data_IF_786674746841
#
_entry.id   IF_786674746841
#
_cell.length_a   1.000
_cell.length_b   1.000
_cell.length_c   1.000
_cell.angle_alpha   90.00
_cell.angle_beta   90.00
_cell.angle_gamma   90.00
#
_symmetry.space_group_name_H-M   'P 1'
#
loop_
_entity.id
_entity.type
_entity.pdbx_description
1 polymer ?
#
# COMPACT_ATOMS: atom_id res chain seq x y z
N UNK A 1 -11.02 30.63 3.68
CA UNK A 1 -10.30 29.38 3.36
C UNK A 1 -10.16 29.48 1.52
N UNK A 2 -9.01 29.56 1.11
CA UNK A 2 -8.47 30.19 -0.45
C UNK A 2 -8.91 28.50 -0.64
N UNK A 3 -9.30 28.30 -1.75
CA UNK A 3 -9.77 27.03 -2.73
C UNK A 3 -8.34 26.03 -2.30
N UNK A 4 -8.53 25.18 -2.26
CA UNK A 4 -7.83 23.74 -2.01
C UNK A 4 -7.07 23.89 -2.46
N UNK A 5 -5.58 23.88 -3.03
CA UNK A 5 -4.93 23.51 -3.73
C UNK A 5 -4.47 22.39 -3.09
N UNK A 6 -3.75 21.11 -4.31
CA UNK A 6 -3.10 20.28 -3.96
C UNK A 6 -2.30 20.33 -2.61
N UNK A 7 -2.17 19.71 -1.48
CA UNK A 7 -1.06 19.92 -0.44
C UNK A 7 -0.13 20.42 -1.14
N UNK A 8 0.60 21.21 -0.07
CA UNK A 8 2.04 21.84 -0.52
C UNK A 8 3.10 20.96 -0.79
N UNK A 9 2.96 19.43 0.35
CA UNK A 9 3.82 18.39 0.91
C UNK A 9 3.40 17.19 -0.51
N UNK A 10 2.50 17.39 -0.99
CA UNK A 10 2.43 16.85 -2.79
C UNK A 10 3.24 17.55 -3.21
N UNK A 11 2.94 18.71 -4.29
CA UNK A 11 3.03 19.28 -5.01
C UNK A 11 4.77 19.67 -4.99
N UNK A 12 5.18 19.94 -3.91
CA UNK A 12 6.97 20.28 -3.78
C UNK A 12 7.73 18.98 -3.81
N UNK A 13 7.11 17.77 -3.74
CA UNK A 13 7.64 16.62 -4.13
C UNK A 13 7.70 16.01 -5.30
N UNK A 14 6.97 16.48 -6.03
CA UNK A 14 7.04 15.76 -7.47
C UNK A 14 7.43 17.13 -8.48
N UNK A 15 8.54 16.63 -9.79
CA UNK A 15 8.61 17.19 -11.16
C UNK A 15 7.44 17.89 -11.45
N UNK A 16 8.20 18.86 -12.32
CA UNK A 16 6.82 19.72 -13.02
C UNK A 16 6.28 18.68 -14.82
N UNK A 17 7.73 17.58 -15.02
CA UNK A 17 7.05 16.66 -15.90
C UNK A 17 5.65 15.94 -15.13
N UNK A 18 5.94 15.02 -14.24
CA UNK A 18 4.86 14.37 -13.38
C UNK A 18 3.27 15.39 -12.86
N UNK A 19 3.30 16.49 -12.87
CA UNK A 19 2.54 17.57 -12.68
C UNK A 19 1.71 17.40 -13.94
N UNK A 20 2.20 17.59 -14.67
CA UNK A 20 1.82 17.07 -16.22
C UNK A 20 0.86 16.27 -16.44
N UNK A 21 1.19 14.95 -16.16
CA UNK A 21 0.41 13.78 -16.41
C UNK A 21 -1.14 13.91 -16.02
N UNK A 22 -2.03 12.90 -16.53
CA UNK A 22 -3.04 12.43 -16.22
C UNK A 22 -3.71 12.66 -14.81
N UNK A 23 -2.32 11.67 -13.88
CA UNK A 23 -2.76 11.24 -12.74
C UNK A 23 -2.79 12.35 -12.00
N UNK A 24 -1.75 13.17 -12.02
CA UNK A 24 -1.61 14.35 -10.84
C UNK A 24 -2.77 15.11 -11.20
N UNK A 25 -3.12 15.33 -12.38
CA UNK A 25 -4.62 16.28 -12.91
C UNK A 25 -5.98 15.57 -11.96
N UNK A 26 -5.45 14.15 -11.79
CA UNK A 26 -6.85 13.74 -11.22
C UNK A 26 -6.81 14.05 -9.71
N UNK A 27 -5.53 13.79 -9.29
CA UNK A 27 -5.31 14.30 -7.87
C UNK A 27 -5.69 15.38 -7.36
N UNK A 28 -5.18 16.41 -7.91
CA UNK A 28 -5.79 17.76 -7.94
C UNK A 28 -7.20 18.13 -8.39
N UNK A 29 -8.04 17.98 -9.27
CA UNK A 29 -9.36 17.73 -9.16
C UNK A 29 -9.67 17.57 -8.15
N UNK A 30 -9.21 16.17 -7.48
CA UNK A 30 -9.72 15.85 -6.05
C UNK A 30 -10.14 16.43 -5.10
N UNK A 31 -8.87 17.07 -4.83
CA UNK A 31 -8.43 18.22 -3.76
C UNK A 31 -9.06 19.61 -4.41
N UNK A 32 -9.37 20.09 -4.95
CA UNK A 32 -10.11 21.07 -5.55
C UNK A 32 -11.14 21.13 -5.55
N UNK A 33 -11.97 19.87 -6.16
CA UNK A 33 -13.19 20.01 -6.11
C UNK A 33 -14.26 19.75 -4.86
N UNK A 34 -13.38 19.68 -3.47
CA UNK A 34 -13.75 19.30 -2.05
C UNK A 34 -13.79 19.81 -1.56
N UNK A 35 -14.68 19.78 -0.16
CA UNK A 35 -14.60 20.72 0.68
C UNK A 35 -13.39 20.19 1.71
N UNK A 36 -12.73 21.28 2.55
CA UNK A 36 -11.61 21.56 3.55
C UNK A 36 -11.42 20.76 4.29
N UNK A 37 -12.58 19.82 5.01
CA UNK A 37 -12.75 19.22 5.87
C UNK A 37 -12.89 17.93 5.29
N UNK A 38 -13.13 17.73 3.82
CA UNK A 38 -13.44 16.41 3.17
C UNK A 38 -11.95 16.01 2.79
N UNK A 39 -10.85 16.95 2.29
CA UNK A 39 -9.36 16.86 2.27
C UNK A 39 -8.64 16.52 3.06
N UNK A 40 -8.62 17.48 4.34
CA UNK A 40 -8.49 16.97 5.61
C UNK A 40 -8.18 15.90 6.07
N UNK A 41 -9.34 15.19 5.79
CA UNK A 41 -9.58 13.62 6.45
C UNK A 41 -8.52 12.64 5.51
N UNK A 42 -8.34 13.00 4.69
CA UNK A 42 -7.20 12.10 3.87
C UNK A 42 -6.11 12.12 3.36
N UNK A 43 -5.89 13.82 3.51
CA UNK A 43 -4.51 14.24 3.69
C UNK A 43 -3.63 13.52 4.85
N UNK A 44 -4.04 13.19 5.68
CA UNK A 44 -3.18 12.45 6.85
C UNK A 44 -2.75 10.92 6.60
N UNK A 45 -3.65 10.02 6.16
CA UNK A 45 -3.03 8.49 5.30
C UNK A 45 -2.56 8.75 4.17
N UNK A 46 -2.97 10.32 3.02
CA UNK A 46 -2.26 10.21 2.10
C UNK A 46 -1.59 10.64 1.82
N UNK A 47 -0.57 11.33 2.51
CA UNK A 47 1.05 11.61 2.87
C UNK A 47 1.68 10.60 3.51
N UNK A 48 1.47 9.79 4.42
CA UNK A 48 2.20 8.72 4.51
C UNK A 48 2.43 7.32 3.73
N UNK A 49 1.01 7.30 2.55
CA UNK A 49 1.56 6.22 1.56
C UNK A 49 1.53 6.67 0.58
N UNK A 50 0.65 7.89 -0.25
CA UNK A 50 0.41 8.30 -1.74
C UNK A 50 2.15 9.47 -1.64
N UNK A 51 2.48 10.19 -0.95
CA UNK A 51 3.71 10.47 -1.48
C UNK A 51 4.94 9.69 -1.68
N UNK A 52 4.99 8.64 -1.00
CA UNK A 52 6.46 7.62 -1.18
C UNK A 52 5.79 7.48 -2.47
N UNK A 53 4.94 6.93 -3.21
CA UNK A 53 4.24 6.34 -4.12
C UNK A 53 4.29 7.32 -5.58
N UNK A 54 3.83 8.29 -5.55
CA UNK A 54 3.91 9.67 -6.44
C UNK A 54 5.32 9.92 -6.65
N UNK A 55 5.93 10.18 -5.33
CA UNK A 55 7.37 10.05 -6.05
C UNK A 55 8.17 8.95 -6.09
N UNK A 56 8.11 7.70 -5.79
CA UNK A 56 8.46 6.80 -6.53
C UNK A 56 8.23 6.30 -8.28
N UNK A 57 7.41 6.80 -8.58
CA UNK A 57 6.44 6.90 -10.03
C UNK A 57 7.20 8.11 -10.48
N UNK A 58 7.51 9.34 -10.26
CA UNK A 58 7.96 10.27 -10.81
C UNK A 58 9.35 10.26 -10.89
N UNK A 59 10.31 9.65 -10.31
CA UNK A 59 11.75 9.43 -10.32
C UNK A 59 11.70 8.07 -11.22
N UNK A 60 10.87 7.31 -11.47
CA UNK A 60 10.74 6.16 -11.78
C UNK A 60 11.62 4.66 -11.06
N UNK A 61 11.57 4.69 -10.16
CA UNK A 61 12.31 3.75 -8.51
C UNK A 61 11.33 2.63 -8.85
N UNK A 62 10.08 2.39 -9.47
CA UNK A 62 9.48 1.65 -9.08
C UNK A 62 9.29 0.44 -9.95
N UNK A 63 8.98 -0.82 -10.14
CA UNK A 63 8.81 -1.42 -11.11
C UNK A 63 8.52 -1.15 -12.53
N UNK A 64 8.89 -1.13 -13.08
CA UNK A 64 8.71 0.04 -14.19
C UNK A 64 7.58 -0.69 -15.23
N UNK A 65 7.92 -2.22 -15.54
CA UNK A 65 6.29 -2.81 -16.07
C UNK A 65 5.59 -2.72 -15.96
N UNK A 66 5.36 -2.63 -14.83
CA UNK A 66 4.15 -2.49 -13.61
C UNK A 66 3.90 -0.99 -13.76
N UNK A 67 4.39 0.27 -14.35
CA UNK A 67 4.51 1.37 -14.22
C UNK A 67 2.48 1.87 -14.65
N UNK A 68 2.11 1.20 -15.56
CA UNK A 68 0.73 1.61 -16.39
C UNK A 68 -0.42 1.30 -15.45
N UNK A 69 -0.27 -0.19 -15.05
CA UNK A 69 -1.56 -0.77 -14.44
C UNK A 69 -1.75 0.02 -12.85
N UNK A 70 0.05 0.31 -11.80
CA UNK A 70 -0.13 1.30 -10.77
C UNK A 70 -0.57 2.67 -11.28
N UNK A 71 -1.10 3.21 -12.38
CA UNK A 71 -0.91 4.55 -12.71
C UNK A 71 -2.83 4.42 -12.43
N UNK A 72 -3.58 3.34 -13.36
CA UNK A 72 -4.13 3.38 -13.70
C UNK A 72 -5.29 2.70 -12.95
N UNK A 73 -4.44 2.60 -11.68
CA UNK A 73 -5.52 1.89 -10.24
C UNK A 73 -5.38 2.78 -9.60
N UNK A 74 -4.47 3.97 -9.39
CA UNK A 74 -4.49 5.44 -8.58
C UNK A 74 -5.74 6.01 -9.36
N UNK A 75 -5.66 6.18 -10.92
CA UNK A 75 -6.68 7.03 -11.75
C UNK A 75 -8.30 5.82 -11.13
N UNK A 76 -8.09 5.20 -11.23
CA UNK A 76 -9.43 4.35 -10.96
C UNK A 76 -10.02 4.70 -9.84
N UNK A 77 -8.72 4.58 -8.34
CA UNK A 77 -9.41 5.15 -6.87
C UNK A 77 -9.84 6.50 -7.10
N UNK A 78 -9.13 7.56 -7.73
CA UNK A 78 -9.33 8.98 -7.74
C UNK A 78 -11.10 9.36 -8.45
N UNK A 79 -10.70 9.03 -9.94
CA UNK A 79 -11.99 9.38 -10.79
C UNK A 79 -13.02 8.49 -10.78
N UNK A 80 -13.26 7.25 -9.95
CA UNK A 80 -14.17 6.26 -9.93
C UNK A 80 -14.55 6.07 -8.35
N UNK A 81 -13.49 4.92 -7.79
CA UNK A 81 -13.93 4.38 -6.16
C UNK A 81 -14.12 5.35 -5.43
N UNK A 82 -13.31 6.24 -5.20
CA UNK A 82 -13.49 7.14 -4.34
C UNK A 82 -14.85 7.94 -4.28
N UNK A 83 -15.01 9.20 -5.69
CA UNK A 83 -16.39 9.26 -5.66
C UNK A 83 -17.45 8.88 -4.90
N UNK A 84 -17.40 7.25 -5.62
CA UNK A 84 -18.51 6.15 -4.93
C UNK A 84 -18.76 6.01 -3.73
N UNK A 85 -17.63 5.34 -3.08
CA UNK A 85 -17.62 5.65 -1.28
C UNK A 85 -18.02 6.65 -0.82
N UNK A 86 -17.12 7.94 -1.28
CA UNK A 86 -17.97 8.90 -0.87
C UNK A 86 -19.31 9.29 -0.84
N UNK A 87 -19.90 9.29 -1.49
CA UNK A 87 -21.27 9.53 -1.74
C UNK A 87 -22.12 8.45 -0.89
N UNK A 88 -21.97 7.38 -1.54
CA UNK A 88 -22.44 6.09 -0.14
C UNK A 88 -22.23 6.38 1.47
N UNK A 89 -20.74 7.13 1.58
CA UNK A 89 -20.60 6.88 3.20
C UNK A 89 -21.12 7.94 3.69
N UNK A 90 -21.65 9.17 2.91
CA UNK A 90 -22.53 10.35 3.31
C UNK A 90 -24.03 10.63 3.08
N UNK A 91 -24.14 9.92 2.55
CA UNK A 91 -25.65 9.66 2.20
C UNK A 91 -26.47 8.31 3.35
N UNK A 92 -25.71 7.14 3.76
CA UNK A 92 -25.29 7.11 5.05
C UNK A 92 -25.14 7.27 6.50
N UNK A 93 -24.62 8.28 6.37
CA UNK A 93 -24.18 8.91 7.46
C UNK A 93 -25.28 10.24 7.72
N UNK A 94 -25.70 10.34 7.19
CA UNK A 94 -27.25 11.58 7.48
C UNK A 94 -28.18 10.43 8.17
N UNK A 95 -28.73 9.21 7.74
CA UNK A 95 -29.48 8.21 8.52
C UNK A 95 -29.00 8.11 9.80
N UNK A 96 -27.79 7.64 9.92
CA UNK A 96 -27.43 7.47 10.97
C UNK A 96 -26.77 8.33 12.41
N UNK A 97 -26.30 9.61 11.72
CA UNK A 97 -26.70 10.69 12.83
C UNK A 97 -27.84 10.78 13.96
N UNK A 98 -29.37 10.42 13.11
CA UNK A 98 -29.80 10.65 13.95
C UNK A 98 -30.06 9.13 15.19
N UNK A 99 -29.54 8.20 15.22
CA UNK A 99 -29.54 7.20 15.48
C UNK A 99 -28.52 6.64 16.50
N UNK A 100 -27.16 7.21 16.96
CA UNK A 100 -26.63 7.41 18.18
C UNK A 100 -25.30 8.02 17.88
N UNK A 101 -25.14 9.07 19.08
CA UNK A 101 -23.86 10.06 18.67
C UNK A 101 -22.55 9.22 19.57
N UNK A 102 -22.53 7.98 19.80
CA UNK A 102 -21.34 7.30 20.94
C UNK A 102 -20.92 6.48 19.70
N UNK A 103 -20.84 5.82 18.78
CA UNK A 103 -20.36 5.11 18.04
C UNK A 103 -19.58 6.51 16.63
N UNK A 104 -20.27 7.20 16.53
CA UNK A 104 -19.31 8.15 15.68
C UNK A 104 -17.86 8.16 15.20
N UNK A 105 -16.76 7.64 16.59
CA UNK A 105 -15.57 8.22 16.06
C UNK A 105 -14.78 6.86 15.13
N UNK A 106 -15.23 6.10 14.78
CA UNK A 106 -14.84 5.10 14.15
C UNK A 106 -15.32 4.50 12.87
N UNK A 107 -16.20 6.23 12.54
CA UNK A 107 -16.60 5.99 10.93
C UNK A 107 -16.06 6.26 10.26
N UNK A 108 -15.25 7.79 10.26
CA UNK A 108 -14.05 8.18 8.92
C UNK A 108 -13.26 6.95 8.20
N UNK A 109 -13.38 5.15 9.43
CA UNK A 109 -12.23 4.39 8.89
C UNK A 109 -12.91 3.92 7.51
N UNK A 110 -14.20 3.45 6.95
CA UNK A 110 -14.07 2.55 5.81
C UNK A 110 -13.40 3.30 4.47
N UNK A 111 -13.31 4.88 3.81
CA UNK A 111 -12.86 5.12 3.10
C UNK A 111 -11.30 5.80 3.29
N UNK A 112 -11.08 6.01 3.95
CA UNK A 112 -9.44 5.70 4.70
C UNK A 112 -8.98 4.19 4.79
N UNK A 113 -9.61 2.98 5.32
CA UNK A 113 -9.03 1.75 5.38
C UNK A 113 -9.01 1.18 3.83
N UNK A 114 -9.82 1.80 2.76
CA UNK A 114 -9.61 1.27 1.10
C UNK A 114 -8.42 2.10 0.89
N UNK A 115 -7.88 3.30 1.21
CA UNK A 115 -6.90 3.97 0.51
C UNK A 115 -5.90 3.21 1.23
N UNK A 116 -5.60 2.47 2.13
CA UNK A 116 -4.81 2.17 2.79
C UNK A 116 -4.68 0.81 2.42
N UNK A 117 -5.62 -0.26 2.26
CA UNK A 117 -5.70 -1.19 1.87
C UNK A 117 -5.16 -1.28 0.04
N UNK A 118 -5.68 -0.51 -0.42
CA UNK A 118 -5.19 -0.57 -1.69
C UNK A 118 -3.83 0.36 -2.15
N UNK A 119 -2.96 1.03 -0.93
CA UNK A 119 -1.83 1.94 -0.92
C UNK A 119 -1.21 0.59 -0.64
N UNK A 120 -1.44 -0.49 0.54
CA UNK A 120 -0.90 -1.48 1.20
C UNK A 120 -0.66 -2.36 -0.08
N UNK A 121 -1.07 -2.30 -1.36
CA UNK A 121 -0.62 -3.52 -2.40
C UNK A 121 0.20 -2.51 -3.13
N UNK A 122 -0.07 -1.49 -3.12
CA UNK A 122 1.03 -0.65 -4.14
C UNK A 122 2.33 -0.65 -3.94
N UNK A 123 1.84 -0.05 -2.46
CA UNK A 123 3.44 0.50 -1.76
C UNK A 123 4.87 -0.62 -2.28
N UNK A 124 4.41 -1.77 -1.84
CA UNK A 124 5.36 -2.97 -2.17
C UNK A 124 6.22 -2.86 -4.18
N UNK A 125 5.26 -1.91 -4.95
CA UNK A 125 5.82 -2.26 -6.20
C UNK A 125 6.97 -1.01 -6.26
N UNK A 126 6.42 0.15 -5.59
CA UNK A 126 6.89 1.12 -5.75
C UNK A 126 7.88 1.71 -4.85
N UNK A 127 8.03 1.56 -3.53
CA UNK A 127 8.83 1.18 -2.67
C UNK A 127 9.90 0.84 -2.11
N UNK A 128 11.26 1.07 -2.60
CA UNK A 128 12.08 0.06 -3.11
C UNK A 128 12.37 -0.55 -1.65
N UNK A 129 13.00 0.24 -0.49
CA UNK A 129 13.14 -0.04 0.65
C UNK A 129 12.23 -0.72 1.65
N UNK A 130 10.61 -1.02 0.95
CA UNK A 130 10.00 -1.88 1.94
C UNK A 130 9.59 -3.03 1.64
N UNK A 131 9.79 -3.90 0.82
CA UNK A 131 9.14 -5.22 -0.15
C UNK A 131 10.74 -5.70 -0.40
N UNK A 132 10.46 -7.34 -0.51
CA UNK A 132 11.13 -8.55 -1.37
C UNK A 132 10.66 -8.03 -3.14
N UNK A 133 9.92 -7.62 -3.16
CA UNK A 133 10.07 -7.94 -4.56
C UNK A 133 10.31 -6.89 -5.16
N UNK A 134 10.67 -5.53 -4.65
CA UNK A 134 11.20 -4.51 -5.58
C UNK A 134 12.95 -4.67 -5.04
N UNK A 135 13.33 -5.30 -3.75
CA UNK A 135 14.28 -5.70 -3.96
C UNK A 135 15.45 -6.61 -4.55
N UNK A 136 13.99 -7.37 -5.24
CA UNK A 136 14.31 -8.60 -6.36
C UNK A 136 14.61 -7.79 -7.78
N UNK A 137 13.95 -6.74 -8.24
CA UNK A 137 13.47 -6.49 -8.97
C UNK A 137 14.63 -5.50 -9.39
N UNK A 138 15.41 -4.79 -8.72
CA UNK A 138 16.49 -4.20 -8.46
C UNK A 138 17.92 -5.17 -9.13
N UNK A 139 17.79 -6.57 -8.09
CA UNK A 139 18.56 -7.29 -8.43
C UNK A 139 18.60 -8.08 -9.71
N UNK A 140 17.76 -7.96 -10.49
CA UNK A 140 17.07 -8.59 -11.38
C UNK A 140 16.41 -9.95 -11.31
N UNK A 141 16.17 -10.26 -10.61
CA UNK A 141 15.67 -11.85 -9.94
C UNK A 141 14.46 -11.83 -10.04
N UNK A 142 13.71 -10.61 -10.50
CA UNK A 142 11.83 -10.85 -10.88
C UNK A 142 11.95 -11.41 -12.39
N UNK A 143 11.59 -12.38 -12.58
CA UNK A 143 10.81 -13.08 -14.11
C UNK A 143 9.77 -12.43 -14.50
N UNK A 144 9.27 -12.43 -15.65
CA UNK A 144 8.63 -11.50 -16.04
C UNK A 144 7.25 -11.95 -16.33
N UNK A 145 6.88 -13.51 -15.91
CA UNK A 145 5.33 -13.99 -15.55
C UNK A 145 5.35 -13.50 -14.42
N UNK A 146 5.95 -13.16 -13.02
CA UNK A 146 5.44 -13.18 -11.91
C UNK A 146 5.05 -11.12 -12.47
N UNK A 147 5.85 -10.86 -13.29
CA UNK A 147 4.90 -9.47 -13.62
C UNK A 147 3.87 -9.41 -13.76
N UNK A 148 3.70 -9.82 -15.35
CA UNK A 148 2.52 -10.20 -15.71
C UNK A 148 1.22 -10.84 -14.85
N UNK A 149 1.72 -11.77 -13.78
CA UNK A 149 0.77 -12.26 -13.13
C UNK A 149 0.10 -10.78 -12.57
N UNK A 150 1.28 -10.45 -11.58
CA UNK A 150 0.98 -8.91 -10.36
C UNK A 150 0.03 -8.31 -11.53
N UNK A 151 0.45 -8.11 -13.07
CA UNK A 151 -0.82 -6.92 -13.53
C UNK A 151 -2.12 -7.78 -13.98
N UNK A 152 -1.83 -8.94 -14.10
CA UNK A 152 -3.52 -9.12 -14.65
C UNK A 152 -4.44 -9.35 -12.90
N UNK A 153 -3.92 -9.45 -12.13
CA UNK A 153 -4.38 -9.44 -10.92
C UNK A 153 -4.40 -8.10 -10.41
N UNK A 154 -4.02 -7.10 -10.35
CA UNK A 154 -4.55 -5.89 -10.20
C UNK A 154 -5.26 -5.21 -11.11
N UNK A 155 -5.50 -5.26 -12.50
CA UNK A 155 -6.83 -5.71 -13.18
C UNK A 155 -7.53 -6.14 -13.26
N UNK A 156 -7.53 -7.70 -13.01
CA UNK A 156 -8.99 -7.91 -11.98
C UNK A 156 -9.50 -7.32 -10.95
N UNK A 157 -9.08 -7.04 -10.27
CA UNK A 157 -9.55 -6.48 -8.83
C UNK A 157 -9.80 -5.22 -9.14
N UNK A 158 -9.42 -3.97 -10.26
CA UNK A 158 -9.72 -3.06 -10.32
C UNK A 158 -11.04 -3.17 -10.89
N UNK A 159 -11.13 -4.21 -12.13
CA UNK A 159 -12.68 -4.46 -12.98
C UNK A 159 -13.59 -5.37 -11.92
N UNK A 160 -13.29 -5.97 -10.46
CA UNK A 160 -14.19 -6.23 -9.93
C UNK A 160 -14.91 -5.23 -9.12
N UNK A 161 -14.21 -3.75 -8.44
CA UNK A 161 -14.55 -3.15 -7.72
C UNK A 161 -15.08 -2.01 -8.39
N UNK A 162 -14.87 -1.89 -10.13
CA UNK A 162 -15.90 -1.40 -11.26
C UNK A 162 -17.17 -2.12 -11.14
N UNK A 163 -17.14 -3.54 -11.35
CA UNK A 163 -18.35 -4.02 -11.38
C UNK A 163 -19.20 -4.14 -9.97
N UNK A 164 -18.86 -4.08 -8.73
CA UNK A 164 -19.53 -3.49 -7.63
C UNK A 164 -19.82 -2.15 -7.18
N UNK A 165 -18.68 -1.12 -8.06
CA UNK A 165 -19.61 0.07 -8.25
C UNK A 165 -20.79 0.04 -9.03
N UNK A 166 -21.09 -0.13 -9.74
CA UNK A 166 -21.77 -0.38 -11.12
C UNK A 166 -22.66 -1.01 -10.54
N UNK A 167 -22.82 -2.67 -9.63
CA UNK A 167 -24.57 -2.92 -9.00
C UNK A 167 -24.78 -2.08 -7.91
N UNK A 168 -23.94 -0.60 -7.48
CA UNK A 168 -24.42 -0.03 -6.21
C UNK A 168 -24.19 -1.03 -5.05
N UNK A 169 -22.99 -1.62 -4.83
CA UNK A 169 -22.86 -2.62 -3.89
C UNK A 169 -22.73 -1.41 -2.73
N UNK A 170 -22.87 -2.02 -1.61
CA UNK A 170 -22.48 -1.41 -0.53
C UNK A 170 -20.80 -1.00 0.31
N UNK A 171 -20.45 -0.04 0.82
CA UNK A 171 -19.21 0.15 1.19
C UNK A 171 -18.35 -0.89 2.16
N UNK A 172 -19.32 -1.76 3.11
CA UNK A 172 -18.64 -2.62 3.51
C UNK A 172 -18.45 -3.76 2.34
N UNK A 173 -19.43 -3.84 1.20
CA UNK A 173 -18.69 -5.25 0.64
C UNK A 173 -17.55 -4.67 -0.31
N UNK A 174 -17.46 -3.41 -0.82
CA UNK A 174 -16.41 -2.95 -1.44
C UNK A 174 -15.25 -3.04 -0.06
N UNK A 175 -15.38 -3.22 0.92
CA UNK A 175 -13.60 -2.60 2.35
C UNK A 175 -14.12 -4.31 2.26
N UNK A 176 -14.86 -5.41 2.03
CA UNK A 176 -14.24 -6.79 2.51
C UNK A 176 -13.52 -6.96 0.97
N UNK A 177 -14.01 -6.73 -0.03
CA UNK A 177 -13.44 -6.85 -1.48
C UNK A 177 -11.97 -6.50 -1.32
N UNK A 178 -11.33 -5.21 -1.46
CA UNK A 178 -10.57 -4.25 -0.99
C UNK A 178 -9.69 -5.08 -0.20
N UNK A 179 -9.78 -5.61 1.09
CA UNK A 179 -9.38 -6.32 2.12
C UNK A 179 -8.70 -7.75 1.80
N UNK A 180 -9.35 -8.28 0.72
CA UNK A 180 -9.24 -9.82 0.32
C UNK A 180 -8.10 -8.98 -0.99
N UNK A 181 -8.05 -8.13 -1.62
CA UNK A 181 -7.12 -7.77 -2.72
C UNK A 181 -5.73 -7.84 -2.08
N UNK A 182 -6.03 -6.72 -1.16
CA UNK A 182 -4.82 -6.03 -0.21
C UNK A 182 -3.65 -7.47 0.51
N UNK A 183 -4.86 -8.41 0.59
CA UNK A 183 -4.05 -9.89 1.70
C UNK A 183 -3.32 -10.69 0.25
N UNK A 184 -4.46 -10.63 -0.35
CA UNK A 184 -3.88 -11.76 -1.42
C UNK A 184 -2.34 -10.74 -1.95
N UNK A 185 -2.39 -9.84 -2.49
CA UNK A 185 -1.18 -9.14 -2.82
C UNK A 185 0.00 -9.60 -2.00
N UNK A 186 0.02 -9.03 -0.70
CA UNK A 186 0.72 -8.77 0.37
C UNK A 186 0.85 -10.37 0.65
N UNK A 187 0.25 -11.14 0.82
CA UNK A 187 0.62 -12.48 1.39
C UNK A 187 1.14 -13.80 0.16
N UNK A 188 0.70 -13.37 -1.00
CA UNK A 188 1.12 -14.30 -2.09
C UNK A 188 2.02 -13.37 -3.16
N UNK A 189 1.44 -12.58 -4.05
CA UNK A 189 1.90 -12.13 -5.30
C UNK A 189 3.26 -11.37 -4.95
N UNK A 190 3.68 -10.69 -3.66
CA UNK A 190 4.59 -9.52 -3.35
C UNK A 190 5.47 -10.52 -2.07
N UNK A 191 4.91 -11.64 -1.77
CA UNK A 191 5.39 -12.34 -1.16
C UNK A 191 7.00 -13.05 -0.97
N UNK A 192 7.91 -13.15 0.05
CA UNK A 192 9.18 -13.75 0.51
C UNK A 192 9.37 -15.01 -0.54
N UNK A 193 8.18 -15.84 -0.32
CA UNK A 193 8.17 -17.15 -0.37
C UNK A 193 7.66 -17.44 -1.54
N UNK A 194 7.24 -16.52 -2.30
CA UNK A 194 6.56 -17.21 -3.30
C UNK A 194 7.40 -17.42 -4.84
N UNK A 195 7.71 -18.25 -5.21
CA UNK A 195 9.25 -18.32 -5.45
C UNK A 195 9.37 -19.30 -6.78
N UNK A 196 8.31 -20.13 -7.26
CA UNK A 196 8.40 -20.87 -7.99
C UNK A 196 7.86 -20.75 -9.76
N UNK A 197 8.45 -20.52 -10.90
CA UNK A 197 8.35 -20.16 -11.88
C UNK A 197 7.46 -21.43 -12.25
N UNK A 198 7.39 -22.18 -12.18
CA UNK A 198 6.70 -23.52 -12.67
C UNK A 198 4.94 -23.34 -12.30
N UNK A 199 4.76 -22.66 -11.06
CA UNK A 199 3.18 -22.31 -10.71
C UNK A 199 3.38 -20.82 -11.10
N UNK A 200 3.93 -19.72 -11.68
CA UNK A 200 3.75 -18.68 -12.18
C UNK A 200 3.08 -18.87 -13.30
N UNK A 201 4.01 -20.04 -14.47
CA UNK A 201 3.80 -20.58 -15.53
C UNK A 201 2.21 -20.97 -15.49
N UNK A 202 2.05 -21.96 -14.55
CA UNK A 202 0.89 -22.57 -14.43
C UNK A 202 -0.57 -22.04 -14.36
N UNK A 203 -0.27 -20.50 -13.46
CA UNK A 203 -1.48 -20.04 -13.33
C UNK A 203 -1.88 -18.99 -14.18
N UNK A 204 -0.26 -18.95 -15.05
CA UNK A 204 -1.15 -17.60 -16.31
C UNK A 204 -1.74 -18.93 -17.48
N UNK A 205 -1.02 -19.79 -17.66
CA UNK A 205 -1.83 -20.70 -18.41
C UNK A 205 -3.26 -20.88 -18.03
N UNK A 206 -3.37 -21.29 -16.54
CA UNK A 206 -4.91 -21.34 -16.41
C UNK A 206 -5.76 -20.18 -16.53
N UNK A 207 -5.38 -19.30 -16.36
CA UNK A 207 -6.21 -17.83 -16.24
C UNK A 207 -6.25 -17.31 -17.91
N UNK A 208 -5.56 -18.30 -18.68
CA UNK A 208 -5.28 -18.08 -20.67
C UNK A 208 -6.28 -19.12 -21.26
N UNK A 209 -7.18 -19.69 -20.62
CA UNK A 209 -7.37 -20.75 -20.92
C UNK A 209 -9.14 -20.27 -21.12
N UNK A 210 -9.76 -20.75 -22.13
CA UNK A 210 -11.06 -20.34 -22.54
C UNK A 210 -12.31 -20.76 -21.33
N UNK A 211 -12.60 -19.73 -20.39
CA UNK A 211 -13.57 -20.01 -19.56
C UNK A 211 -12.62 -20.75 -18.29
N UNK A 212 -13.04 -19.19 -17.17
CA UNK A 212 -12.49 -20.23 -15.95
C UNK A 212 -13.88 -20.95 -15.35
N UNK A 213 -13.79 -22.27 -15.05
CA UNK A 213 -14.81 -22.55 -14.09
C UNK A 213 -15.01 -21.50 -13.30
N UNK A 214 -16.25 -21.13 -13.34
CA UNK A 214 -16.59 -20.08 -12.23
C UNK A 214 -17.27 -21.15 -10.94
N UNK A 215 -17.93 -22.27 -11.04
CA UNK A 215 -18.78 -23.03 -10.32
C UNK A 215 -16.64 -23.63 -9.26
N UNK A 216 -15.73 -23.59 -9.55
CA UNK A 216 -14.44 -23.94 -9.21
C UNK A 216 -14.20 -23.30 -8.53
N UNK A 217 -14.33 -21.66 -8.67
CA UNK A 217 -14.05 -20.39 -8.16
C UNK A 217 -14.70 -20.42 -6.84
N UNK A 218 -16.06 -20.65 -7.46
CA UNK A 218 -17.50 -20.38 -5.90
C UNK A 218 -17.29 -21.23 -5.12
N UNK A 219 -16.59 -22.34 -5.46
CA UNK A 219 -16.54 -23.93 -4.43
C UNK A 219 -15.05 -23.31 -3.58
N UNK A 220 -14.06 -22.62 -3.92
CA UNK A 220 -13.07 -22.48 -3.54
C UNK A 220 -13.49 -20.86 -2.61
N UNK A 221 -13.86 -20.32 -2.77
CA UNK A 221 -14.17 -18.90 -1.82
C UNK A 221 -15.57 -19.69 -0.65
N UNK A 222 -16.00 -20.54 -1.08
CA UNK A 222 -17.23 -21.15 0.20
C UNK A 222 -15.96 -21.68 1.21
N UNK A 223 -15.15 -22.30 0.51
CA UNK A 223 -14.56 -23.38 1.35
C UNK A 223 -13.62 -22.44 2.30
N UNK A 224 -12.67 -21.44 1.75
CA UNK A 224 -11.94 -20.27 2.36
C UNK A 224 -12.70 -20.25 3.50
N UNK A 225 -14.42 -19.38 3.04
CA UNK A 225 -14.60 -18.92 3.98
C UNK A 225 -15.01 -19.92 4.90
N UNK A 226 -15.66 -20.73 5.19
CA UNK A 226 -16.02 -22.26 6.12
C UNK A 226 -14.71 -22.05 7.03
N UNK A 227 -13.54 -22.75 6.28
CA UNK A 227 -11.98 -21.90 7.04
C UNK A 227 -12.17 -21.10 7.81
N UNK A 228 -12.43 -20.18 7.33
CA UNK A 228 -11.79 -18.71 8.66
C UNK A 228 -12.83 -18.74 9.51
N UNK A 229 -14.43 -19.12 9.25
CA UNK A 229 -15.44 -19.20 9.97
C UNK A 229 -14.94 -20.39 11.29
N UNK A 230 -14.61 -21.11 10.59
CA UNK A 230 -14.38 -22.75 11.70
C UNK A 230 -12.87 -22.21 12.80
N UNK A 231 -11.89 -21.14 11.98
CA UNK A 231 -11.00 -20.83 12.76
C UNK A 231 -11.27 -19.67 13.64
N UNK A 232 -12.15 -18.68 13.64
CA UNK A 232 -12.78 -17.88 14.36
C UNK A 232 -13.64 -18.32 15.41
N UNK A 233 -14.42 -19.55 15.67
CA UNK A 233 -14.78 -20.02 16.36
C UNK A 233 -14.23 -20.81 16.94
N UNK A 234 -12.63 -21.66 16.52
CA UNK A 234 -11.97 -22.05 17.44
C UNK A 234 -11.06 -20.57 18.62
N UNK A 235 -10.96 -19.83 17.87
CA UNK A 235 -10.50 -18.87 18.88
C UNK A 235 -11.36 -18.12 19.89
N UNK A 236 -12.12 -18.06 19.66
CA UNK A 236 -13.88 -17.78 20.14
C UNK A 236 -13.33 -19.12 21.70
N UNK A 237 -13.74 -19.94 21.52
CA UNK A 237 -13.57 -21.43 22.31
C UNK A 237 -12.39 -21.40 22.99
N UNK A 238 -11.45 -21.18 22.61
CA UNK A 238 -9.77 -21.04 23.41
C UNK A 238 -10.17 -20.11 24.46
N UNK A 239 -10.51 -20.94 25.67
CA UNK A 239 -10.47 -19.73 26.95
C UNK A 239 -9.29 -19.19 27.87
N UNK A 240 -8.91 -18.33 26.20
CA UNK A 240 -7.86 -17.49 26.33
C UNK A 240 -8.27 -16.32 27.33
N UNK A 241 -7.59 -15.43 27.92
CA UNK A 241 -7.98 -14.20 28.42
C UNK A 241 -8.39 -13.11 27.83
N UNK A 242 -8.90 -12.14 27.18
CA UNK A 242 -8.91 -11.13 26.54
C UNK A 242 -7.68 -10.43 26.01
N UNK A 243 -6.92 -10.34 26.77
CA UNK A 243 -5.69 -9.74 26.64
C UNK A 243 -4.61 -10.46 26.12
N UNK A 244 -4.14 -11.60 26.50
CA UNK A 244 -3.66 -12.97 25.55
C UNK A 244 -3.94 -12.96 24.22
N UNK A 245 -5.07 -12.83 24.11
CA UNK A 245 -6.09 -13.01 22.32
C UNK A 245 -5.97 -11.39 21.70
N UNK A 246 -5.75 -10.08 22.79
CA UNK A 246 -5.26 -9.32 22.01
C UNK A 246 -3.70 -9.14 21.64
N UNK A 247 -3.05 -9.71 23.17
CA UNK A 247 -1.42 -10.26 22.54
C UNK A 247 -1.18 -10.72 21.50
N UNK A 248 -2.15 -11.72 21.14
CA UNK A 248 -1.78 -12.72 20.11
C UNK A 248 -1.91 -12.00 18.68
N UNK A 249 -3.18 -11.51 18.44
CA UNK A 249 -2.88 -10.11 17.50
C UNK A 249 -2.18 -8.82 17.17
N UNK A 250 -1.56 -8.41 18.41
CA UNK A 250 -0.33 -7.33 19.00
C UNK A 250 0.32 -8.33 18.16
N UNK A 251 0.89 -9.32 18.71
CA UNK A 251 2.33 -10.19 18.03
C UNK A 251 2.54 -10.37 17.03
N UNK A 252 1.15 -10.02 16.24
CA UNK A 252 1.08 -10.59 14.71
C UNK A 252 1.42 -9.90 13.84
N UNK A 253 0.72 -8.45 14.67
CA UNK A 253 1.50 -6.82 14.56
C UNK A 253 2.96 -6.26 14.42
N UNK A 254 3.32 -7.37 15.60
CA UNK A 254 4.86 -7.04 15.92
C UNK A 254 5.78 -7.70 15.11
N UNK A 255 5.27 -8.76 14.97
CA UNK A 255 5.96 -10.10 13.90
C UNK A 255 6.09 -9.08 12.56
N UNK A 256 4.82 -8.54 12.17
CA UNK A 256 4.84 -7.51 11.41
C UNK A 256 6.15 -6.23 10.80
N UNK A 257 6.25 -5.85 12.04
CA UNK A 257 7.13 -4.63 12.88
C UNK A 257 8.27 -4.88 12.84
N UNK A 258 8.79 -6.04 13.39
CA UNK A 258 9.93 -6.81 13.76
C UNK A 258 10.20 -7.34 12.28
N UNK A 259 9.70 -7.50 11.28
CA UNK A 259 9.94 -8.33 10.01
C UNK A 259 9.89 -7.18 8.78
N UNK A 260 9.31 -6.15 9.68
CA UNK A 260 9.29 -4.62 8.31
C UNK A 260 9.27 -3.59 9.39
N UNK A 261 10.39 -3.06 10.07
CA UNK A 261 10.64 -2.31 11.18
C UNK A 261 10.33 -0.67 9.99
N UNK A 262 9.86 0.23 10.77
CA UNK A 262 9.05 1.81 10.41
C UNK A 262 10.31 2.06 9.90
N UNK A 263 10.87 1.96 8.89
CA UNK A 263 11.94 3.13 8.15
C UNK A 263 11.97 4.04 9.11
N UNK A 264 13.60 4.30 9.24
CA UNK A 264 14.04 5.70 9.55
C UNK A 264 13.94 6.28 8.87
N UNK A 265 12.96 6.98 8.23
CA UNK A 265 12.71 7.99 7.35
C UNK A 265 13.47 9.24 7.97
N UNK A 266 14.45 9.63 6.66
CA UNK A 266 15.32 11.13 7.54
C UNK A 266 14.26 12.41 7.30
N UNK A 267 12.90 12.13 7.18
CA UNK A 267 11.42 13.29 7.46
C UNK A 267 11.28 13.53 8.60
N UNK A 268 11.94 12.50 9.29
CA UNK A 268 11.33 12.60 11.17
C UNK A 268 12.00 13.20 12.03
N UNK A 269 13.29 13.19 11.77
CA UNK A 269 14.61 13.73 12.36
C UNK A 269 14.83 14.83 12.51
N UNK A 270 13.55 15.98 12.53
CA UNK A 270 13.70 17.47 13.10
C UNK A 270 13.17 17.40 14.67
N UNK A 271 14.20 17.01 15.67
CA UNK A 271 13.79 17.25 17.12
C UNK A 271 13.64 19.19 16.58
N UNK A 272 12.66 19.46 17.82
CA UNK A 272 12.86 21.42 17.58
C UNK A 272 13.51 21.70 18.73
N UNK A 273 15.09 21.76 17.90
CA UNK A 273 16.15 22.69 18.40
C UNK A 273 15.21 23.88 19.51
N UNK A 274 15.11 23.94 20.39
CA UNK A 274 14.98 24.63 21.35
C UNK A 274 16.36 24.98 21.64
N UNK A 275 17.06 26.21 21.29
CA UNK A 275 18.20 26.63 21.79
C UNK A 275 18.12 27.47 22.82
N UNK A 276 18.89 27.04 24.08
CA UNK A 276 18.69 27.54 25.02
C UNK A 276 20.42 28.36 24.78
N UNK A 277 20.40 29.88 25.03
CA UNK A 277 22.14 30.23 24.98
C UNK A 277 22.60 30.01 25.87
N UNK A 278 23.90 30.34 25.71
CA UNK A 278 25.12 30.57 26.83
C UNK A 278 25.55 29.02 27.85
N UNK A 279 26.50 28.46 27.32
CA UNK A 279 27.87 28.97 28.14
C UNK A 279 28.82 28.38 26.89
N UNK A 280 30.27 28.85 27.14
CA UNK A 280 31.41 28.98 26.41
C UNK A 280 31.88 28.47 27.56
N UNK A 281 32.52 26.96 27.33
CA UNK A 281 33.93 26.85 27.73
C UNK A 281 34.20 25.69 27.43
N UNK A 282 35.74 25.81 26.63
CA UNK A 282 37.10 25.37 26.85
C UNK A 282 36.66 23.61 26.84
N UNK A 283 37.26 22.94 25.35
CA UNK A 283 38.13 21.84 26.03
C UNK A 283 38.77 21.46 24.33
N UNK A 284 39.78 21.26 23.66
CA UNK A 284 41.31 21.23 24.07
C UNK A 284 40.73 19.29 22.86
N UNK A 285 41.91 19.32 21.72
CA UNK A 285 42.14 18.33 21.21
C UNK A 285 42.60 17.15 21.66
N UNK A 286 42.53 15.91 20.88
CA UNK A 286 43.07 14.90 20.89
C UNK A 286 42.69 13.79 19.73
N UNK A 287 43.65 14.02 18.74
CA UNK A 287 43.76 13.61 17.52
C UNK A 287 44.09 11.87 18.10
N UNK A 288 43.65 10.62 17.56
CA UNK A 288 43.84 9.64 17.86
C UNK A 288 43.58 8.67 16.43
N UNK A 289 44.26 8.56 15.74
CA UNK A 289 44.37 8.16 14.33
C UNK A 289 44.25 6.50 14.73
N UNK A 290 43.08 5.91 13.73
CA UNK A 290 43.38 4.09 13.43
C UNK A 290 43.14 3.97 12.19
N UNK A 291 44.48 3.57 11.60
CA UNK A 291 44.46 2.89 10.28
C UNK A 291 43.69 1.23 10.66
N UNK A 292 42.79 1.28 9.34
CA UNK A 292 42.41 -0.30 9.59
C UNK A 292 42.42 -0.53 7.71
N UNK A 293 43.72 -1.23 6.96
CA UNK A 293 43.80 -2.07 5.85
C UNK A 293 43.38 -3.09 6.17
N UNK A 294 42.91 -3.81 4.66
CA UNK A 294 42.44 -5.15 4.32
C UNK A 294 40.53 -4.71 4.17
N UNK A 295 40.43 -4.94 2.69
CA UNK A 295 41.04 -6.24 1.54
C UNK A 295 40.12 -6.46 0.63
N UNK A 296 38.99 -6.14 0.01
CA UNK A 296 38.12 -6.75 -0.51
C UNK A 296 38.74 -6.60 -2.06
N UNK A 297 39.41 -7.78 -3.20
CA UNK A 297 39.31 -8.14 -3.90
C UNK A 297 38.17 -8.69 -4.96
N UNK A 298 37.34 -7.99 -5.53
CA UNK A 298 36.53 -8.43 -6.11
C UNK A 298 37.03 -9.44 -7.44
N UNK A 299 36.33 -10.66 -8.19
CA UNK A 299 36.89 -11.15 -9.56
C UNK A 299 36.43 -10.40 -9.99
N UNK A 300 37.34 -10.27 -11.17
CA UNK A 300 36.62 -9.92 -12.76
C UNK A 300 36.07 -10.93 -13.58
N UNK A 301 35.28 -11.08 -13.65
CA UNK A 301 35.46 -12.30 -14.97
C UNK A 301 35.28 -11.49 -16.16
N UNK A 302 35.85 -11.57 -17.09
CA UNK A 302 35.94 -11.53 -18.41
C UNK A 302 35.43 -12.12 -19.24
N UNK A 303 34.54 -11.74 -19.54
CA UNK A 303 33.70 -12.26 -21.27
C UNK A 303 34.10 -12.16 -22.60
N UNK A 304 35.23 -12.43 -23.07
CA UNK A 304 35.52 -12.38 -24.25
C UNK A 304 34.55 -13.40 -25.23
N UNK A 305 33.72 -11.92 -25.99
CA UNK A 305 32.65 -12.77 -27.20
C UNK A 305 34.10 -12.54 -28.03
N UNK A 306 34.20 -13.57 -28.83
CA UNK A 306 34.27 -14.08 -30.36
C UNK A 306 33.25 -14.44 -31.13
#
# INVERSE_FOLDING_TARGET
>A
MSNSDVPEEISSALSPKFKATKLYRAIETFFTERDASESELLLKPCGTYLIPVLVGLDNETHILPLSKVIEDWLLSFFESLFPYLYRRYWSCREVRRNADKSAFTTQKGPIIAHFMLMMTAVTPLVCPDLTTLNMRWRAKLVRRELLILVEVVIKAHMDTCKAMIERGASVDALLHESALGGRCFKGFWVSDKFRSERIEVLILKYLMEDGIDMAVVEGIDAASMDHSVAQAKHLERTDIDHETKWGMMASTFDRIRKYYPPSPSPLYNTKPGIKSKSEVSERKDRSHGRSLRDGYRSPRLLVSVE
#
